data_IF_919192850833
#
_entry.id   IF_919192850833
#
_cell.length_a   1.000
_cell.length_b   1.000
_cell.length_c   1.000
_cell.angle_alpha   90.00
_cell.angle_beta   90.00
_cell.angle_gamma   90.00
#
_symmetry.space_group_name_H-M   'P 1'
#
loop_
_entity.id
_entity.type
_entity.pdbx_description
1 polymer ?
#
# COMPACT_ATOMS: atom_id res chain seq x y z
N UNK A 1 31.46 22.82 16.91
CA UNK A 1 30.73 23.33 15.66
C UNK A 1 29.87 21.81 14.69
N UNK A 2 28.63 22.22 15.19
CA UNK A 2 27.57 21.58 14.62
C UNK A 2 27.50 19.74 14.28
N UNK A 3 26.54 19.53 15.61
CA UNK A 3 26.05 18.22 15.99
C UNK A 3 24.79 17.87 14.93
N UNK A 4 24.89 16.48 14.99
CA UNK A 4 23.76 15.90 14.66
C UNK A 4 22.75 15.98 13.24
N UNK A 5 23.08 14.54 12.40
CA UNK A 5 22.12 13.92 11.67
C UNK A 5 22.10 12.59 11.48
N UNK A 6 21.92 11.61 13.04
CA UNK A 6 21.50 10.16 12.64
C UNK A 6 19.96 9.77 13.35
N UNK A 7 19.49 9.08 12.56
CA UNK A 7 18.42 8.30 13.00
C UNK A 7 17.35 8.70 13.05
N UNK A 8 16.64 8.81 11.76
CA UNK A 8 14.70 8.90 11.40
C UNK A 8 14.97 8.46 9.87
N UNK A 9 14.73 6.73 9.76
CA UNK A 9 13.86 6.38 8.72
C UNK A 9 13.82 4.90 9.19
N UNK A 10 13.31 5.03 10.08
CA UNK A 10 12.27 4.06 10.43
C UNK A 10 10.91 4.38 10.48
N UNK A 11 9.74 3.64 10.03
CA UNK A 11 8.76 3.45 10.27
C UNK A 11 7.75 4.04 9.04
N UNK A 12 7.48 3.67 7.99
CA UNK A 12 6.33 3.97 6.95
C UNK A 12 6.08 3.09 6.97
N UNK A 13 5.06 2.50 8.46
CA UNK A 13 4.38 1.82 9.54
C UNK A 13 2.89 1.95 7.52
N UNK A 14 2.19 0.83 6.83
CA UNK A 14 1.25 0.57 6.08
C UNK A 14 0.28 1.28 6.81
N UNK A 15 -0.78 2.11 6.83
CA UNK A 15 -2.04 2.26 7.23
C UNK A 15 -2.85 2.77 6.04
N UNK A 16 -3.00 1.75 5.01
CA UNK A 16 -4.12 1.74 4.26
C UNK A 16 -5.43 1.78 5.09
N UNK A 17 -5.82 3.21 6.01
CA UNK A 17 -7.36 3.24 6.32
C UNK A 17 -7.97 3.65 5.00
N UNK A 18 -8.76 2.68 4.41
CA UNK A 18 -10.12 2.75 3.78
C UNK A 18 -9.99 3.67 3.81
N UNK A 19 -10.07 5.31 2.76
CA UNK A 19 -10.22 6.49 2.41
C UNK A 19 -11.64 6.60 1.97
N UNK A 20 -12.64 6.27 2.93
CA UNK A 20 -13.71 6.92 3.31
C UNK A 20 -14.14 8.13 2.82
N UNK A 21 -13.91 8.90 2.06
CA UNK A 21 -14.71 10.36 2.01
C UNK A 21 -16.39 10.33 2.29
N UNK A 22 -16.67 10.55 3.27
CA UNK A 22 -18.17 10.67 3.63
C UNK A 22 -18.57 12.06 3.10
N UNK A 23 -19.18 12.61 2.10
CA UNK A 23 -19.46 14.10 1.49
C UNK A 23 -20.29 14.33 2.80
N UNK A 24 -20.60 15.10 3.80
CA UNK A 24 -21.56 15.46 4.59
C UNK A 24 -22.11 17.16 3.72
N UNK A 25 -23.04 17.05 3.70
CA UNK A 25 -23.81 17.94 2.94
C UNK A 25 -24.58 18.80 4.28
N UNK A 26 -24.08 19.76 4.86
CA UNK A 26 -24.66 20.68 5.76
C UNK A 26 -25.08 22.16 4.77
N UNK A 27 -26.36 22.49 4.63
CA UNK A 27 -26.87 23.78 3.28
C UNK A 27 -26.02 25.08 4.58
N UNK A 28 -26.06 25.50 3.40
CA UNK A 28 -25.22 26.94 3.41
C UNK A 28 -23.38 27.20 3.37
N UNK A 29 -22.89 26.71 2.19
CA UNK A 29 -21.71 27.34 1.52
C UNK A 29 -20.51 26.42 2.42
N UNK A 30 -19.58 25.95 1.41
CA UNK A 30 -18.42 25.68 1.39
C UNK A 30 -17.66 26.38 1.51
N UNK A 31 -16.62 26.87 2.70
CA UNK A 31 -15.86 27.64 2.97
C UNK A 31 -14.61 26.59 2.47
N UNK A 32 -13.30 26.44 2.19
CA UNK A 32 -12.80 26.09 2.09
C UNK A 32 -11.77 26.24 3.69
N UNK A 33 -12.32 25.60 4.76
CA UNK A 33 -11.09 25.95 5.58
C UNK A 33 -9.75 25.19 5.48
N UNK A 34 -8.45 25.36 4.86
CA UNK A 34 -7.35 24.87 5.73
C UNK A 34 -7.42 24.61 7.05
N UNK A 35 -8.21 23.59 7.42
CA UNK A 35 -8.16 23.25 8.88
C UNK A 35 -6.79 22.11 8.94
N UNK A 36 -5.50 22.83 9.74
CA UNK A 36 -4.50 22.31 10.71
C UNK A 36 -5.76 21.32 11.50
N UNK A 37 -6.41 20.46 11.20
CA UNK A 37 -6.60 19.22 12.50
C UNK A 37 -5.63 18.31 13.19
N UNK A 38 -4.83 18.83 14.08
CA UNK A 38 -4.47 17.45 14.57
C UNK A 38 -5.68 16.56 14.89
N UNK A 39 -5.21 15.31 14.64
CA UNK A 39 -6.04 14.58 14.78
C UNK A 39 -6.04 14.63 16.40
N UNK A 40 -7.10 15.15 17.01
CA UNK A 40 -8.15 14.87 17.86
C UNK A 40 -9.24 13.43 17.36
N UNK A 41 -8.35 12.39 17.41
CA UNK A 41 -8.87 10.60 17.88
C UNK A 41 -9.65 11.16 18.63
N UNK A 42 -11.35 11.51 19.20
CA UNK A 42 -11.67 11.22 19.69
C UNK A 42 -11.75 9.90 20.10
N UNK A 43 -10.85 9.58 21.22
CA UNK A 43 -10.10 7.93 21.39
C UNK A 43 -11.57 7.62 22.27
N UNK A 44 -12.70 7.00 21.84
CA UNK A 44 -13.22 6.21 22.27
C UNK A 44 -12.43 4.73 22.84
N UNK A 45 -12.18 4.90 23.88
CA UNK A 45 -11.66 3.83 24.71
C UNK A 45 -12.49 2.40 24.54
N UNK A 46 -12.07 1.36 23.24
CA UNK A 46 -12.43 0.18 23.43
C UNK A 46 -11.61 -0.65 22.74
N UNK A 47 -10.46 -1.08 23.90
CA UNK A 47 -9.48 -1.30 23.83
C UNK A 47 -8.81 -3.07 23.65
N UNK A 48 -9.79 -3.16 22.51
CA UNK A 48 -9.79 -5.05 21.54
C UNK A 48 -9.38 -4.93 20.15
N UNK A 49 -9.54 -4.12 19.47
CA UNK A 49 -9.51 -3.86 18.17
C UNK A 49 -8.02 -3.28 17.92
N UNK A 50 -7.48 -2.02 18.59
CA UNK A 50 -5.78 -1.31 18.47
C UNK A 50 -5.20 -2.74 18.58
N UNK A 51 -5.34 -3.33 19.66
CA UNK A 51 -4.20 -4.05 20.14
C UNK A 51 -4.34 -5.11 19.15
N UNK A 52 -5.17 -5.69 18.48
CA UNK A 52 -4.85 -7.26 17.36
C UNK A 52 -4.31 -6.71 15.97
N UNK A 53 -4.97 -5.23 15.69
CA UNK A 53 -4.09 -4.82 14.99
C UNK A 53 -2.14 -3.95 14.70
N UNK A 54 -2.10 -3.98 15.99
CA UNK A 54 -0.39 -3.97 16.23
C UNK A 54 0.14 -5.13 16.04
N UNK A 55 -0.39 -5.90 17.22
CA UNK A 55 -0.28 -7.44 17.08
C UNK A 55 0.21 -7.65 15.52
N UNK A 56 -0.32 -7.94 15.13
CA UNK A 56 -0.54 -8.47 14.00
C UNK A 56 0.97 -7.90 12.46
N UNK A 57 0.50 -6.51 13.44
CA UNK A 57 2.26 -5.51 12.91
C UNK A 57 3.33 -6.19 12.78
N UNK A 58 3.43 -6.43 13.89
CA UNK A 58 5.00 -6.89 14.76
C UNK A 58 4.74 -8.71 14.16
N UNK A 59 4.26 -9.35 14.15
CA UNK A 59 4.36 -10.99 13.66
C UNK A 59 4.61 -10.91 12.64
N UNK A 60 4.08 -10.14 11.80
CA UNK A 60 4.79 -9.94 10.35
C UNK A 60 6.30 -9.13 10.28
N UNK A 61 6.37 -8.61 11.12
CA UNK A 61 7.77 -8.14 10.66
C UNK A 61 8.64 -8.98 11.44
N UNK A 62 8.16 -9.72 12.49
CA UNK A 62 9.43 -11.36 13.20
C UNK A 62 9.75 -11.74 11.96
N UNK A 63 8.68 -12.45 11.03
CA UNK A 63 9.21 -13.25 10.31
C UNK A 63 9.80 -13.10 8.85
N UNK A 64 9.52 -11.19 8.46
CA UNK A 64 10.35 -10.96 7.23
C UNK A 64 11.96 -10.80 7.85
N UNK A 65 12.40 -10.29 9.00
CA UNK A 65 13.75 -10.37 9.55
C UNK A 65 14.32 -11.47 9.82
N UNK A 66 13.54 -12.47 10.28
CA UNK A 66 14.13 -13.79 9.86
C UNK A 66 14.71 -14.25 8.66
N UNK A 67 13.80 -14.14 7.49
CA UNK A 67 14.14 -14.09 6.10
C UNK A 67 15.05 -12.81 5.56
N UNK A 68 15.40 -11.80 5.99
CA UNK A 68 16.31 -11.07 5.66
C UNK A 68 17.43 -11.54 6.25
N UNK A 69 17.85 -11.72 7.33
CA UNK A 69 18.70 -12.40 8.09
C UNK A 69 19.46 -13.99 7.44
N UNK A 70 18.77 -14.43 6.63
CA UNK A 70 18.87 -15.80 6.06
C UNK A 70 19.68 -15.48 4.74
N UNK A 71 19.25 -14.28 4.36
CA UNK A 71 19.44 -13.77 2.55
C UNK A 71 20.65 -13.14 3.09
N UNK A 72 21.02 -12.18 4.11
CA UNK A 72 22.39 -11.42 4.26
C UNK A 72 23.32 -12.62 4.60
N UNK A 73 23.09 -13.60 5.35
CA UNK A 73 24.08 -14.47 5.75
C UNK A 73 24.62 -15.15 4.32
N UNK A 74 23.45 -15.53 3.42
CA UNK A 74 23.77 -16.06 2.41
C UNK A 74 24.33 -15.34 1.34
N UNK A 75 24.01 -13.95 1.29
CA UNK A 75 24.76 -13.27 0.38
C UNK A 75 26.11 -13.01 0.67
N UNK A 76 26.08 -12.75 1.91
CA UNK A 76 27.57 -12.53 2.19
C UNK A 76 28.41 -14.00 2.12
N UNK A 77 27.92 -15.34 2.34
CA UNK A 77 28.73 -16.21 2.15
C UNK A 77 28.66 -16.88 1.08
N UNK A 78 28.09 -15.98 -0.33
CA UNK A 78 28.74 -15.60 -1.58
C UNK A 78 29.50 -15.40 -1.85
N UNK A 79 30.16 -13.88 -1.12
CA UNK A 79 30.78 -12.93 -1.17
C UNK A 79 32.09 -13.61 -0.41
N UNK A 80 31.86 -14.04 0.29
CA UNK A 80 33.33 -15.12 1.04
C UNK A 80 33.87 -15.98 0.23
N UNK A 81 32.97 -17.06 -0.96
CA UNK A 81 33.12 -17.84 -1.61
C UNK A 81 33.86 -17.16 -3.04
N UNK A 82 33.44 -15.85 -3.42
CA UNK A 82 34.28 -15.42 -4.60
C UNK A 82 35.45 -15.12 -4.03
N UNK A 83 35.94 -14.72 -2.86
CA UNK A 83 37.15 -14.49 -2.61
C UNK A 83 38.11 -15.58 -2.76
N UNK A 84 37.47 -16.91 -1.65
CA UNK A 84 38.29 -17.32 -1.48
C UNK A 84 38.75 -18.25 -3.26
N UNK A 85 37.90 -17.92 -4.19
CA UNK A 85 37.98 -18.99 -5.82
C UNK A 85 38.73 -17.95 -6.52
N UNK A 86 38.77 -16.11 -6.18
CA UNK A 86 39.47 -15.58 -6.72
C UNK A 86 40.68 -15.52 -6.56
N UNK A 87 41.32 -16.07 -5.48
CA UNK A 87 42.99 -16.09 -4.91
C UNK A 87 42.64 -17.76 -4.95
N UNK A 88 42.56 -18.49 -4.84
CA UNK A 88 42.20 -20.15 -4.61
C UNK A 88 44.04 -20.56 -4.50
N UNK A 89 44.65 -20.89 -3.24
CA UNK A 89 45.46 -21.72 -2.48
C UNK A 89 44.95 -22.96 -2.59
N UNK A 90 46.05 -23.97 -2.88
CA UNK A 90 46.02 -25.31 -2.42
C UNK A 90 45.14 -25.74 -0.82
N UNK A 91 45.99 -24.81 0.04
CA UNK A 91 45.49 -24.81 1.19
C UNK A 91 43.96 -23.97 1.37
N UNK A 92 43.63 -24.11 0.89
CA UNK A 92 41.89 -23.32 1.31
C UNK A 92 41.03 -24.32 0.78
N UNK A 93 41.15 -25.07 -0.06
CA UNK A 93 40.51 -26.04 -0.59
C UNK A 93 39.61 -26.55 0.62
N UNK A 94 39.71 -26.71 1.85
CA UNK A 94 38.73 -27.28 2.91
C UNK A 94 38.05 -26.37 3.52
N UNK A 95 38.41 -24.83 3.47
CA UNK A 95 37.34 -23.92 3.40
C UNK A 95 36.43 -23.38 2.64
N UNK A 96 36.66 -23.59 1.17
CA UNK A 96 35.98 -24.02 -0.07
C UNK A 96 34.91 -24.76 -0.03
N UNK A 97 35.28 -26.01 0.62
CA UNK A 97 34.33 -27.16 0.49
C UNK A 97 33.16 -27.00 1.70
N UNK A 98 34.20 -26.21 2.63
CA UNK A 98 32.88 -25.95 3.62
C UNK A 98 31.67 -24.72 3.64
N UNK A 99 32.33 -23.62 2.67
CA UNK A 99 31.58 -22.62 2.00
C UNK A 99 30.62 -23.30 1.08
N UNK A 100 31.15 -24.29 -0.23
CA UNK A 100 30.02 -24.74 -0.39
C UNK A 100 28.76 -25.54 0.46
N UNK A 101 29.10 -26.53 1.19
CA UNK A 101 27.94 -26.36 1.85
C UNK A 101 27.16 -25.41 2.45
N UNK A 102 27.44 -24.47 3.14
CA UNK A 102 27.05 -23.45 3.12
C UNK A 102 26.37 -23.03 2.78
N UNK A 103 26.34 -22.76 1.43
CA UNK A 103 25.48 -22.75 0.51
C UNK A 103 24.49 -23.55 0.16
N UNK A 104 24.67 -24.59 0.60
CA UNK A 104 23.40 -26.11 0.01
C UNK A 104 22.87 -25.93 1.16
N UNK A 105 22.92 -25.47 2.71
CA UNK A 105 22.11 -25.43 3.80
C UNK A 105 21.76 -24.19 3.89
N UNK A 106 22.12 -23.13 3.57
CA UNK A 106 21.31 -21.46 3.58
C UNK A 106 20.29 -21.69 2.67
N UNK A 107 20.37 -22.06 1.35
CA UNK A 107 19.02 -22.45 0.45
C UNK A 107 18.03 -23.18 0.76
N UNK A 108 18.35 -24.16 1.61
CA UNK A 108 17.08 -25.09 2.68
C UNK A 108 16.93 -24.47 3.65
N UNK A 109 17.66 -23.56 3.88
CA UNK A 109 17.34 -22.10 5.20
C UNK A 109 15.98 -21.27 4.68
N UNK A 110 16.73 -20.77 3.62
CA UNK A 110 15.90 -19.75 2.95
C UNK A 110 14.61 -20.66 2.48
N UNK A 111 14.20 -21.58 1.95
CA UNK A 111 13.09 -22.40 1.21
C UNK A 111 12.28 -22.92 2.88
N UNK A 112 12.90 -23.42 3.92
CA UNK A 112 11.93 -22.87 4.99
C UNK A 112 11.10 -21.79 5.40
N UNK A 113 11.89 -20.77 5.33
CA UNK A 113 10.98 -19.60 5.62
C UNK A 113 9.82 -19.28 4.96
N UNK A 114 9.91 -19.60 3.22
CA UNK A 114 9.06 -19.81 2.57
C UNK A 114 7.36 -20.23 3.17
N UNK A 115 7.64 -20.91 3.90
CA UNK A 115 5.99 -21.48 4.73
C UNK A 115 5.60 -20.16 5.27
N UNK A 116 6.49 -19.33 6.33
CA UNK A 116 6.08 -18.43 6.95
C UNK A 116 5.16 -16.90 6.26
N UNK A 117 5.83 -17.45 4.89
CA UNK A 117 5.07 -16.16 3.98
C UNK A 117 4.09 -16.39 2.94
N UNK A 118 3.46 -17.64 3.27
CA UNK A 118 2.39 -17.82 1.81
C UNK A 118 1.27 -17.26 2.07
N UNK A 119 1.07 -16.33 2.97
CA UNK A 119 -0.25 -15.15 2.58
C UNK A 119 0.17 -14.15 1.90
N UNK A 120 1.70 -14.00 1.72
CA UNK A 120 2.13 -12.55 0.94
C UNK A 120 2.22 -12.76 -0.51
N UNK A 121 1.51 -12.06 -1.15
CA UNK A 121 1.24 -12.01 -2.79
C UNK A 121 2.43 -10.45 -3.12
N UNK A 122 3.03 -10.92 -3.97
CA UNK A 122 3.95 -9.94 -4.53
C UNK A 122 3.44 -9.71 -5.89
N UNK A 123 2.94 -8.54 -7.00
CA UNK A 123 2.49 -7.99 -7.92
C UNK A 123 3.65 -8.19 -8.65
N UNK A 124 3.06 -9.07 -9.84
CA UNK A 124 4.59 -9.47 -10.87
C UNK A 124 5.22 -8.01 -11.62
N UNK A 125 4.46 -6.91 -11.70
CA UNK A 125 4.77 -5.84 -12.04
C UNK A 125 5.89 -5.06 -11.28
N UNK A 126 6.01 -5.81 -10.35
CA UNK A 126 7.20 -5.31 -9.29
C UNK A 126 8.41 -5.74 -9.57
N UNK A 127 8.28 -7.05 -9.97
CA UNK A 127 9.61 -7.99 -10.48
C UNK A 127 10.50 -6.50 -11.58
N UNK A 128 9.71 -5.91 -12.39
CA UNK A 128 10.42 -5.03 -13.68
C UNK A 128 11.31 -4.01 -13.03
N UNK A 129 10.91 -3.25 -11.72
CA UNK A 129 11.28 -2.31 -11.27
C UNK A 129 12.81 -3.37 -10.22
N UNK A 130 12.60 -4.34 -9.84
CA UNK A 130 13.86 -4.94 -9.63
C UNK A 130 14.82 -5.30 -10.62
N UNK A 131 14.59 -6.27 -11.44
CA UNK A 131 15.29 -6.13 -12.74
C UNK A 131 16.00 -5.16 -13.58
N UNK A 132 15.38 -3.78 -13.54
CA UNK A 132 15.76 -2.53 -14.21
C UNK A 132 16.56 -2.16 -12.87
N UNK A 133 16.95 -2.34 -11.39
CA UNK A 133 17.70 -1.77 -10.46
C UNK A 133 16.69 -0.56 -9.75
N UNK A 134 15.49 -0.41 -10.10
CA UNK A 134 15.18 0.68 -9.72
C UNK A 134 14.40 0.44 -8.34
N UNK A 135 13.94 1.28 -7.62
CA UNK A 135 13.31 0.90 -6.26
C UNK A 135 11.86 0.46 -6.47
N UNK A 136 11.46 -0.70 -5.86
CA UNK A 136 10.15 -1.36 -6.09
C UNK A 136 8.93 -0.22 -5.14
N UNK A 137 9.55 0.52 -4.54
CA UNK A 137 8.49 1.42 -3.90
C UNK A 137 8.24 3.04 -4.74
N UNK A 138 8.78 2.99 -6.19
CA UNK A 138 7.81 3.35 -7.15
C UNK A 138 6.71 3.01 -7.84
N UNK A 139 6.85 1.40 -7.32
CA UNK A 139 5.58 0.90 -8.24
C UNK A 139 4.51 0.99 -7.38
N UNK A 140 4.24 1.17 -6.04
CA UNK A 140 3.82 1.43 -5.34
C UNK A 140 2.88 2.93 -5.40
N UNK A 141 4.36 3.43 -5.37
CA UNK A 141 3.36 5.23 -5.66
C UNK A 141 2.88 5.51 -6.58
N UNK A 142 3.13 5.00 -8.26
CA UNK A 142 2.90 4.99 -8.95
C UNK A 142 0.93 4.78 -8.99
N UNK A 143 0.94 3.54 -8.31
CA UNK A 143 -0.41 2.32 -7.94
C UNK A 143 -1.08 3.81 -7.24
N UNK A 144 -0.86 3.77 -6.15
CA UNK A 144 -1.64 5.19 -5.64
C UNK A 144 -1.81 6.39 -6.46
N UNK A 145 -0.79 6.83 -6.82
CA UNK A 145 -0.92 7.89 -7.93
C UNK A 145 -2.35 7.79 -8.98
N UNK A 146 -2.22 7.01 -9.50
CA UNK A 146 -3.20 5.95 -10.70
C UNK A 146 -4.62 5.93 -10.49
N UNK A 147 -4.58 5.58 -8.84
CA UNK A 147 -5.90 5.24 -8.01
C UNK A 147 -6.28 6.27 -8.10
N UNK A 148 -5.77 7.16 -7.10
CA UNK A 148 -6.06 9.08 -7.28
C UNK A 148 -6.71 9.47 -8.17
N UNK A 149 -5.96 9.52 -9.45
CA UNK A 149 -5.92 10.58 -10.56
C UNK A 149 -7.39 9.90 -11.12
N UNK A 150 -7.73 8.31 -10.78
CA UNK A 150 -8.80 7.55 -11.58
C UNK A 150 -10.08 7.95 -10.34
N UNK A 151 -10.23 7.97 -9.27
CA UNK A 151 -11.07 8.38 -8.78
C UNK A 151 -11.25 9.72 -8.64
N UNK A 152 -10.72 10.83 -8.71
CA UNK A 152 -11.07 12.28 -9.24
C UNK A 152 -11.73 12.10 -10.86
N UNK A 153 -10.93 11.36 -11.47
CA UNK A 153 -12.25 11.61 -13.48
C UNK A 153 -13.13 10.94 -12.96
N UNK A 154 -13.72 9.61 -12.17
CA UNK A 154 -14.58 9.36 -11.86
C UNK A 154 -15.60 10.30 -10.91
N UNK A 155 -15.29 10.83 -9.91
CA UNK A 155 -16.04 11.94 -9.38
C UNK A 155 -16.27 12.85 -10.35
N UNK A 156 -15.70 13.64 -11.08
CA UNK A 156 -15.95 14.35 -12.29
C UNK A 156 -16.80 13.95 -12.97
N UNK A 157 -16.86 12.70 -13.46
CA UNK A 157 -17.97 12.19 -14.37
C UNK A 157 -19.19 12.21 -13.60
N UNK A 158 -19.44 11.80 -12.78
CA UNK A 158 -20.38 11.34 -11.79
C UNK A 158 -21.07 13.15 -11.64
N UNK A 159 -20.61 14.23 -11.00
CA UNK A 159 -20.44 15.32 -11.18
C UNK A 159 -21.21 15.81 -12.22
N UNK A 160 -20.79 15.75 -13.17
CA UNK A 160 -21.52 16.22 -14.62
C UNK A 160 -22.59 15.76 -15.14
N UNK A 161 -23.05 14.30 -14.84
CA UNK A 161 -24.19 12.95 -14.89
C UNK A 161 -24.79 13.88 -14.35
N UNK A 162 -24.96 14.02 -12.98
CA UNK A 162 -26.11 14.41 -12.06
C UNK A 162 -26.72 15.98 -12.33
N UNK A 163 -25.27 16.77 -12.61
CA UNK A 163 -25.74 18.57 -13.14
C UNK A 163 -26.44 18.16 -14.34
N UNK A 164 -26.06 17.17 -15.34
CA UNK A 164 -26.89 17.01 -16.69
C UNK A 164 -27.98 16.47 -16.79
N UNK A 165 -28.12 15.46 -15.34
CA UNK A 165 -29.40 15.07 -15.21
C UNK A 165 -30.64 15.75 -14.72
N UNK A 166 -29.87 16.72 -13.41
CA UNK A 166 -30.93 18.21 -12.85
C UNK A 166 -31.10 19.24 -14.04
N UNK A 167 -30.28 19.51 -15.42
CA UNK A 167 -30.72 20.35 -15.88
C UNK A 167 -32.04 19.51 -16.97
N UNK A 168 -31.65 18.33 -17.41
CA UNK A 168 -32.50 18.25 -18.33
C UNK A 168 -34.16 17.59 -18.06
N UNK A 169 -33.77 17.61 -16.46
CA UNK A 169 -35.39 17.23 -15.54
C UNK A 169 -36.24 18.54 -15.76
N UNK A 170 -35.19 19.77 -15.52
CA UNK A 170 -35.95 21.20 -15.48
C UNK A 170 -36.08 21.51 -16.76
N UNK A 171 -35.40 20.89 -17.76
CA UNK A 171 -36.13 22.13 -18.92
C UNK A 171 -37.53 20.67 -19.78
N UNK A 172 -37.13 19.72 -19.51
CA UNK A 172 -38.53 18.50 -19.87
C UNK A 172 -39.91 19.14 -18.39
N UNK A 173 -39.08 19.47 -17.44
CA UNK A 173 -40.67 19.79 -16.50
C UNK A 173 -40.88 21.14 -17.30
N UNK A 174 -40.40 21.73 -17.87
CA UNK A 174 -40.89 23.26 -18.58
C UNK A 174 -41.83 22.68 -19.68
N UNK A 175 -41.68 22.10 -20.71
CA UNK A 175 -41.90 21.56 -22.15
C UNK A 175 -43.38 20.68 -21.74
N UNK A 176 -42.93 19.60 -20.86
CA UNK A 176 -43.92 18.51 -20.35
C UNK A 176 -44.08 18.36 -19.03
N UNK A 177 -45.04 19.08 -18.69
CA UNK A 177 -45.42 19.31 -17.52
C UNK A 177 -46.24 17.76 -17.17
N UNK A 178 -46.98 17.42 -17.48
CA UNK A 178 -48.16 16.23 -16.91
C UNK A 178 -47.12 14.55 -17.25
N UNK A 179 -46.32 14.87 -18.62
CA UNK A 179 -45.49 13.39 -18.65
C UNK A 179 -44.76 13.25 -17.22
N UNK A 180 -44.02 14.59 -17.42
CA UNK A 180 -42.50 14.81 -15.98
C UNK A 180 -43.20 14.24 -14.68
N UNK A 181 -44.47 14.67 -14.42
CA UNK A 181 -45.18 13.87 -13.00
C UNK A 181 -45.71 13.18 -13.34
N UNK A 182 -45.94 12.11 -14.10
CA UNK A 182 -45.65 11.11 -13.85
C UNK A 182 -44.69 9.88 -13.82
N UNK A 183 -43.57 10.78 -14.61
CA UNK A 183 -41.88 9.79 -14.75
C UNK A 183 -41.56 10.21 -13.06
N UNK A 184 -41.85 11.16 -11.92
CA UNK A 184 -41.36 11.46 -11.18
C UNK A 184 -42.11 10.26 -9.90
N UNK A 185 -43.45 10.38 -10.31
CA UNK A 185 -43.73 9.54 -9.34
C UNK A 185 -43.75 7.89 -9.31
N UNK A 186 -43.48 7.39 -10.51
CA UNK A 186 -42.83 6.13 -10.87
C UNK A 186 -41.35 6.20 -10.23
N UNK A 187 -40.55 7.43 -10.27
CA UNK A 187 -38.88 7.42 -9.88
C UNK A 187 -38.92 7.63 -8.49
N UNK A 188 -39.83 7.52 -7.42
CA UNK A 188 -39.96 8.12 -6.38
C UNK A 188 -39.12 7.01 -5.28
N UNK A 189 -38.89 5.98 -5.47
CA UNK A 189 -38.29 4.84 -5.04
C UNK A 189 -36.45 4.78 -4.47
N UNK A 190 -35.78 6.01 -4.87
CA UNK A 190 -34.35 6.29 -4.84
C UNK A 190 -34.06 7.31 -4.40
N UNK A 191 -33.89 7.52 -2.87
CA UNK A 191 -33.21 8.91 -2.86
C UNK A 191 -31.86 8.65 -2.93
N UNK A 192 -31.69 10.49 -3.67
CA UNK A 192 -30.18 10.56 -4.01
C UNK A 192 -28.78 10.71 -2.59
N UNK A 193 -28.06 9.47 -2.75
CA UNK A 193 -27.11 9.12 -1.80
C UNK A 193 -25.96 9.61 -2.18
#
# INVERSE_FOLDING_TARGET
>A
MTAGLSSQLIGYSLAVKQCDYVAKVDGCGYNLVKRFFPCKIDFCPTTSSHIAVYKQSENMAEKFDNLEEHLEKFIENIRQLGIIVSDFQPSSQAGLNQKLNFMISGLQDIEKCRQQLHEINVPLEVFEYIDQGRNPQLYTKECLERALARNEQVKGKIDTMTKFKSLLISELSKVFPEDMAKYKAMRAEDPPS
#
